data_IF_253365080542
#
_entry.id   IF_253365080542
#
_cell.length_a   1.000
_cell.length_b   1.000
_cell.length_c   1.000
_cell.angle_alpha   90.00
_cell.angle_beta   90.00
_cell.angle_gamma   90.00
#
_symmetry.space_group_name_H-M   'P 1'
#
loop_
_entity.id
_entity.type
_entity.pdbx_description
1 polymer ?
#
# COMPACT_ATOMS: atom_id res chain seq x y z
N UNK A 1 -1.71 -6.97 37.53
CA UNK A 1 -2.41 -5.66 37.99
C UNK A 1 -2.61 -4.52 36.89
N UNK A 2 -3.26 -3.88 37.30
CA UNK A 2 -3.23 -2.56 36.77
C UNK A 2 -2.31 -1.71 35.74
N UNK A 3 -1.21 -1.45 36.51
CA UNK A 3 -0.14 -0.98 36.02
C UNK A 3 0.59 -1.90 34.86
N UNK A 4 0.28 -3.33 34.64
CA UNK A 4 0.43 -4.04 33.22
C UNK A 4 -0.39 -3.80 32.56
N UNK A 5 -1.60 -4.11 32.78
CA UNK A 5 -2.18 -4.22 31.68
C UNK A 5 -2.42 -2.55 30.82
N UNK A 6 -1.75 -1.68 31.41
CA UNK A 6 -1.52 -0.27 30.89
C UNK A 6 -0.49 -0.34 30.23
N UNK A 7 0.26 -0.87 30.91
CA UNK A 7 1.52 -0.83 29.72
C UNK A 7 1.10 -2.10 28.83
N UNK A 8 0.68 -3.06 28.75
CA UNK A 8 0.51 -3.95 27.58
C UNK A 8 -0.59 -3.14 26.75
N UNK A 9 -1.47 -2.38 26.69
CA UNK A 9 -2.16 -1.55 26.61
C UNK A 9 -1.30 -0.41 26.02
N UNK A 10 -0.73 -0.12 26.46
CA UNK A 10 0.07 1.01 25.78
C UNK A 10 1.14 0.35 24.82
N UNK A 11 1.47 -0.80 24.72
CA UNK A 11 2.41 -1.09 24.06
C UNK A 11 1.59 -1.49 22.62
N UNK A 12 0.50 -1.84 22.65
CA UNK A 12 -0.67 -2.22 21.69
C UNK A 12 -0.70 -1.13 20.70
N UNK A 13 -0.89 -0.05 21.47
CA UNK A 13 -1.33 0.90 20.82
C UNK A 13 -0.69 1.53 20.15
N UNK A 14 1.01 1.96 20.88
CA UNK A 14 2.11 1.94 19.65
C UNK A 14 2.14 0.88 18.47
N UNK A 15 2.30 0.32 18.60
CA UNK A 15 2.66 -0.71 17.54
C UNK A 15 1.28 -0.51 16.33
N UNK A 16 -0.04 -0.52 16.89
CA UNK A 16 -1.32 0.11 16.32
C UNK A 16 -0.67 1.48 15.47
N UNK A 17 -0.69 2.06 15.63
CA UNK A 17 -0.03 3.94 15.48
C UNK A 17 1.08 3.53 14.24
N UNK A 18 2.03 2.69 14.70
CA UNK A 18 3.23 2.18 13.75
C UNK A 18 2.62 1.55 12.32
N UNK A 19 2.17 0.86 13.28
CA UNK A 19 1.29 0.54 11.31
C UNK A 19 0.29 0.67 10.59
N UNK A 20 -0.26 1.58 11.39
CA UNK A 20 -0.95 2.83 10.69
C UNK A 20 -0.24 4.17 9.72
N UNK A 21 0.68 4.52 10.35
CA UNK A 21 1.92 5.05 9.90
C UNK A 21 2.68 4.62 8.77
N UNK A 22 2.84 3.55 8.87
CA UNK A 22 3.63 2.65 7.75
C UNK A 22 2.87 2.16 6.79
N UNK A 23 1.60 1.91 6.98
CA UNK A 23 0.77 1.90 5.41
C UNK A 23 0.21 3.49 4.94
N UNK A 24 0.05 4.69 5.42
CA UNK A 24 0.02 5.72 5.30
C UNK A 24 1.33 6.17 4.18
N UNK A 25 2.27 6.23 5.10
CA UNK A 25 3.33 6.38 3.97
C UNK A 25 3.77 5.42 2.88
N UNK A 26 3.30 4.60 2.83
CA UNK A 26 3.61 3.71 1.38
C UNK A 26 2.04 4.07 0.61
N UNK A 27 1.11 4.34 1.29
CA UNK A 27 -0.25 5.03 0.03
C UNK A 27 0.28 6.28 -0.36
N UNK A 28 0.98 6.91 0.33
CA UNK A 28 1.36 8.40 -0.20
C UNK A 28 2.58 7.89 -1.18
N UNK A 29 2.98 7.34 -1.12
CA UNK A 29 4.44 6.45 -2.00
C UNK A 29 4.04 5.93 -3.44
N UNK A 30 2.54 5.43 -3.37
CA UNK A 30 2.00 4.71 -4.46
C UNK A 30 1.56 6.21 -4.88
N UNK A 31 0.56 7.37 -4.42
CA UNK A 31 0.19 8.25 -5.41
C UNK A 31 0.98 9.13 -5.96
N UNK A 32 2.18 9.29 -5.57
CA UNK A 32 3.07 9.56 -6.54
C UNK A 32 3.64 8.95 -7.86
N UNK A 33 3.61 7.81 -7.62
CA UNK A 33 3.47 7.37 -8.81
C UNK A 33 2.55 6.73 -9.86
N UNK A 34 1.29 7.56 -9.50
CA UNK A 34 0.07 6.79 -9.84
C UNK A 34 -0.85 5.65 -9.52
N UNK A 35 -0.37 5.00 -8.28
CA UNK A 35 -0.54 3.88 -8.27
C UNK A 35 -1.65 4.15 -6.22
N UNK A 36 -2.81 3.39 -6.39
CA UNK A 36 -3.51 3.37 -5.05
C UNK A 36 -3.44 1.79 -4.24
N UNK A 37 -3.31 1.77 -3.18
CA UNK A 37 -3.37 0.62 -2.28
C UNK A 37 -4.85 0.47 -1.93
N UNK A 38 -4.89 -0.91 -2.66
CA UNK A 38 -6.17 -1.23 -2.10
C UNK A 38 -6.19 -2.40 -1.26
N UNK A 39 -7.39 -2.26 -0.18
CA UNK A 39 -7.49 -3.39 0.73
C UNK A 39 -8.96 -4.36 0.48
N UNK A 40 -8.19 -5.57 -0.12
CA UNK A 40 -9.26 -6.33 -0.13
C UNK A 40 -9.49 -7.72 0.75
N UNK A 41 -10.39 -8.58 0.51
CA UNK A 41 -10.55 -9.77 1.31
C UNK A 41 -9.24 -10.43 1.43
N UNK A 42 -8.44 -10.86 0.26
CA UNK A 42 -7.09 -11.13 0.16
C UNK A 42 -6.08 -10.86 0.86
N UNK A 43 -6.10 -9.95 1.35
CA UNK A 43 -4.80 -8.56 1.59
C UNK A 43 -4.67 -7.28 1.26
N UNK A 44 -3.70 -7.00 1.08
CA UNK A 44 -3.54 -4.88 0.20
C UNK A 44 -2.94 -5.70 -0.81
N UNK A 45 -3.84 -4.54 -1.65
CA UNK A 45 -3.09 -4.65 -3.24
C UNK A 45 -2.41 -3.83 -3.72
N UNK A 46 -1.66 -3.38 -5.08
CA UNK A 46 -1.58 -2.04 -5.55
C UNK A 46 -2.22 -2.17 -6.85
N UNK A 47 -3.22 -1.02 -7.25
CA UNK A 47 -2.96 -0.82 -8.76
C UNK A 47 -3.11 0.42 -9.03
N UNK A 48 -2.68 0.62 -10.74
CA UNK A 48 -2.40 1.91 -11.16
C UNK A 48 -3.68 2.72 -10.91
N UNK A 49 -3.97 4.07 -11.62
CA UNK A 49 -4.92 4.85 -11.32
C UNK A 49 -4.73 5.77 -12.81
N UNK A 50 -5.60 5.91 -13.42
CA UNK A 50 -5.75 7.07 -14.94
C UNK A 50 -7.31 7.17 -14.69
N UNK A 51 -6.76 9.08 -14.50
CA UNK A 51 -7.96 10.03 -14.04
C UNK A 51 -8.75 10.29 -12.50
N UNK A 52 -8.18 9.43 -11.52
CA UNK A 52 -8.21 9.29 -10.11
C UNK A 52 -9.23 7.96 -10.08
N UNK A 53 -9.46 7.03 -11.21
CA UNK A 53 -9.68 5.84 -10.92
C UNK A 53 -8.66 4.62 -10.89
N UNK A 54 -9.31 3.70 -10.51
CA UNK A 54 -8.66 2.49 -10.79
C UNK A 54 -8.49 1.82 -11.87
N UNK A 55 -7.62 1.72 -12.63
CA UNK A 55 -7.17 1.30 -13.70
C UNK A 55 -8.15 -0.10 -14.71
N UNK A 56 -8.53 -0.32 -15.20
CA UNK A 56 -9.25 -1.68 -15.77
C UNK A 56 -8.47 -2.67 -16.41
N UNK A 57 -8.35 -4.03 -16.28
CA UNK A 57 -7.04 -4.46 -16.10
C UNK A 57 -7.04 -4.48 -18.41
N UNK A 58 -8.31 -4.51 -18.68
CA UNK A 58 -8.21 -4.50 -19.97
C UNK A 58 -7.63 -3.28 -21.09
N UNK A 59 -7.70 -2.14 -19.90
CA UNK A 59 -6.82 -0.78 -20.07
C UNK A 59 -5.66 -0.94 -20.30
N UNK A 60 -4.89 -1.36 -19.27
CA UNK A 60 -3.73 -1.82 -18.53
C UNK A 60 -3.31 -2.47 -20.17
N UNK A 61 -3.66 -3.41 -20.57
CA UNK A 61 -3.11 -4.33 -21.41
C UNK A 61 -3.12 -3.21 -22.93
N UNK A 62 -3.48 -1.92 -22.70
CA UNK A 62 -3.67 -1.09 -24.05
C UNK A 62 -2.49 -0.40 -23.95
N UNK A 63 -1.95 -0.20 -22.65
CA UNK A 63 -0.65 0.67 -22.45
C UNK A 63 0.51 0.18 -23.55
N UNK A 64 1.44 1.13 -23.88
CA UNK A 64 2.66 0.92 -24.23
C UNK A 64 3.26 0.09 -23.55
N UNK A 65 4.32 -0.68 -24.02
CA UNK A 65 5.20 -1.59 -22.97
C UNK A 65 5.97 -0.97 -22.29
N UNK A 66 6.13 -0.40 -22.60
CA UNK A 66 7.51 0.51 -21.49
C UNK A 66 6.49 1.28 -20.50
N UNK A 67 5.21 1.85 -20.86
CA UNK A 67 4.43 2.63 -19.36
C UNK A 67 4.04 1.18 -18.60
N UNK A 68 3.65 -0.01 -19.06
CA UNK A 68 3.35 -1.18 -18.50
C UNK A 68 4.38 -1.93 -17.79
N UNK A 69 6.08 -1.99 -17.78
CA UNK A 69 6.94 -2.41 -17.55
C UNK A 69 7.21 -1.17 -16.15
N UNK A 70 6.80 -0.11 -16.46
CA UNK A 70 7.06 1.22 -15.38
C UNK A 70 6.43 0.61 -14.15
N UNK A 71 5.20 0.51 -14.79
CA UNK A 71 3.69 0.33 -13.73
C UNK A 71 4.33 -0.59 -12.31
N UNK A 72 4.30 -2.12 -13.57
CA UNK A 72 4.75 -3.35 -12.49
C UNK A 72 5.90 -3.28 -11.78
N UNK A 73 7.22 -1.99 -12.34
CA UNK A 73 8.29 -2.44 -11.26
C UNK A 73 7.69 -1.04 -9.99
N UNK A 74 7.05 -0.35 -10.59
CA UNK A 74 6.65 0.46 -9.15
C UNK A 74 5.85 -0.23 -8.25
N UNK A 75 4.58 -1.24 -8.76
CA UNK A 75 3.56 -2.18 -7.84
C UNK A 75 4.96 -3.33 -7.66
N UNK A 76 5.38 -3.78 -7.68
CA UNK A 76 6.72 -4.09 -7.56
C UNK A 76 7.45 -3.98 -6.43
N UNK A 77 8.35 -2.69 -6.62
CA UNK A 77 8.65 -2.15 -5.38
C UNK A 77 8.23 -1.69 -4.19
N UNK A 78 6.75 -1.72 -4.46
CA UNK A 78 5.62 -1.29 -3.34
C UNK A 78 5.47 -2.49 -2.46
N UNK A 79 5.16 -3.15 -2.88
CA UNK A 79 4.61 -4.32 -2.66
C UNK A 79 5.82 -5.15 -1.63
N UNK A 80 7.42 -5.25 -1.98
CA UNK A 80 8.77 -5.03 -1.34
C UNK A 80 8.28 -4.46 -0.08
N UNK A 81 8.55 -3.20 -0.69
CA UNK A 81 8.89 -2.17 1.01
C UNK A 81 7.33 -2.90 1.69
N UNK A 82 6.25 -3.03 1.24
CA UNK A 82 4.98 -3.41 2.03
C UNK A 82 5.99 -4.71 3.32
N UNK A 83 6.45 -5.56 2.23
CA UNK A 83 6.62 -6.74 2.89
C UNK A 83 7.68 -6.97 4.06
N UNK A 84 8.60 -5.71 3.89
CA UNK A 84 9.60 -5.56 4.98
C UNK A 84 9.52 -4.64 5.72
N UNK A 85 8.15 -3.95 5.63
CA UNK A 85 7.90 -2.92 7.09
C UNK A 85 6.95 -4.16 8.39
#
# INVERSE_FOLDING_TARGET
GEDYRNAVQSVQEAVERHQAQALETLRAQAAEKGITLLNTPMGFGFAPLENGRVMEPERFNQLPEDERRRIEGDIQALQEAMGTA
#
